data_IF_437155009134
#
_entry.id   IF_437155009134
#
_cell.length_a   1.000
_cell.length_b   1.000
_cell.length_c   1.000
_cell.angle_alpha   90.00
_cell.angle_beta   90.00
_cell.angle_gamma   90.00
#
_symmetry.space_group_name_H-M   'P 1'
#
loop_
_entity.id
_entity.type
_entity.pdbx_description
1 polymer ?
#
# COMPACT_ATOMS: atom_id res chain seq x y z
N UNK A 1 5.05 32.36 -11.78
CA UNK A 1 6.38 32.74 -11.51
C UNK A 1 6.64 32.92 -10.06
N UNK A 2 7.77 32.32 -9.68
CA UNK A 2 8.22 32.42 -8.60
C UNK A 2 9.61 32.37 -8.83
N UNK A 3 10.50 33.67 -8.48
CA UNK A 3 11.80 34.10 -8.83
C UNK A 3 12.95 33.33 -9.90
N UNK A 4 12.09 33.94 -10.99
CA UNK A 4 12.87 33.77 -12.73
C UNK A 4 13.32 33.22 -12.94
N UNK A 5 13.34 31.73 -12.08
CA UNK A 5 14.02 30.25 -12.31
C UNK A 5 13.15 29.65 -13.26
N UNK A 6 13.57 28.74 -14.23
CA UNK A 6 12.11 27.76 -15.13
C UNK A 6 12.24 27.19 -14.27
N UNK A 7 10.74 26.54 -13.95
CA UNK A 7 9.78 25.93 -13.37
C UNK A 7 9.88 24.64 -13.89
N UNK A 8 11.43 23.72 -13.90
CA UNK A 8 11.62 21.96 -14.26
C UNK A 8 10.08 21.88 -14.54
N UNK A 9 9.31 21.23 -14.44
CA UNK A 9 8.48 20.38 -14.00
C UNK A 9 8.98 19.23 -13.05
N UNK A 10 9.27 19.02 -12.19
CA UNK A 10 9.91 17.73 -10.99
C UNK A 10 8.80 16.54 -11.24
N UNK A 11 8.54 16.07 -12.33
CA UNK A 11 7.40 14.74 -12.07
C UNK A 11 7.72 14.11 -10.94
N UNK A 12 7.44 14.10 -10.02
CA UNK A 12 7.34 13.09 -8.82
C UNK A 12 6.93 11.69 -9.70
N UNK A 13 8.00 11.09 -10.15
CA UNK A 13 7.31 9.53 -10.27
C UNK A 13 7.02 9.12 -8.91
N UNK A 14 5.91 9.03 -8.63
CA UNK A 14 5.52 8.19 -7.87
C UNK A 14 5.79 6.76 -8.20
N UNK A 15 6.68 5.93 -7.17
CA UNK A 15 6.51 4.57 -7.94
C UNK A 15 5.43 3.81 -8.25
N UNK A 16 5.60 3.45 -9.31
CA UNK A 16 4.70 2.26 -9.80
C UNK A 16 4.80 0.59 -9.02
N UNK A 17 5.12 0.71 -8.14
CA UNK A 17 5.35 -0.65 -6.97
C UNK A 17 4.14 -0.80 -6.58
N UNK A 18 3.21 -1.53 -7.13
CA UNK A 18 1.70 -1.92 -6.86
C UNK A 18 1.63 -3.10 -5.70
N UNK A 19 0.93 -3.20 -4.72
CA UNK A 19 -0.47 -2.55 -4.63
C UNK A 19 -0.31 -0.90 -3.87
N UNK A 20 -0.46 0.18 -3.90
CA UNK A 20 -0.56 1.70 -3.63
C UNK A 20 -0.87 1.21 -1.76
N UNK A 21 -1.78 0.90 -1.17
CA UNK A 21 -2.34 0.66 -0.30
C UNK A 21 -3.56 -0.52 0.19
N UNK A 22 -3.54 -0.86 1.10
CA UNK A 22 -4.24 -2.19 1.99
C UNK A 22 -4.54 -1.99 3.35
N UNK A 23 -5.65 -1.26 3.28
CA UNK A 23 -6.04 -0.71 4.64
C UNK A 23 -7.56 -1.61 5.04
N UNK A 24 -7.90 -2.27 6.16
CA UNK A 24 -8.74 -2.54 6.94
C UNK A 24 -9.73 -1.06 6.99
N UNK A 25 -11.06 -1.40 7.01
CA UNK A 25 -11.86 -0.56 7.47
C UNK A 25 -12.75 -0.80 9.03
N UNK A 26 -12.15 -2.13 9.49
CA UNK A 26 -13.14 -2.73 10.39
C UNK A 26 -14.47 -3.65 9.91
N UNK A 27 -15.17 -4.65 10.92
CA UNK A 27 -16.14 -4.90 10.26
C UNK A 27 -15.90 -5.83 9.38
N UNK A 28 -15.14 -6.51 9.11
CA UNK A 28 -14.35 -7.77 8.61
C UNK A 28 -14.03 -7.12 6.69
N UNK A 29 -14.00 -5.83 6.79
CA UNK A 29 -13.49 -5.12 5.44
C UNK A 29 -12.31 -4.80 5.30
N UNK A 30 -11.79 -4.55 4.20
CA UNK A 30 -10.82 -3.88 4.06
C UNK A 30 -10.77 -2.80 2.28
N UNK A 31 -9.94 -1.94 2.23
CA UNK A 31 -9.62 -1.28 0.33
C UNK A 31 -8.63 -1.88 0.09
N UNK A 32 -8.26 -1.83 -1.31
CA UNK A 32 -6.97 -2.24 -1.29
C UNK A 32 -7.05 -1.15 -3.08
N UNK A 33 -5.99 -0.41 -3.12
CA UNK A 33 -5.74 0.53 -4.25
C UNK A 33 -4.99 -0.30 -4.90
N UNK A 34 -4.73 -0.74 -6.05
CA UNK A 34 -4.02 -0.78 -6.87
C UNK A 34 -3.52 0.19 -8.48
N UNK A 35 -2.67 0.96 -8.26
CA UNK A 35 -2.68 1.87 -9.21
C UNK A 35 -3.06 3.23 -9.35
N UNK A 36 -3.30 3.71 -9.89
CA UNK A 36 -4.07 5.28 -10.33
C UNK A 36 -5.66 5.30 -9.82
N UNK A 37 -6.47 3.82 -10.88
CA UNK A 37 -7.48 3.66 -11.26
C UNK A 37 -8.47 2.59 -10.27
N UNK A 38 -7.73 1.35 -9.89
CA UNK A 38 -8.35 0.33 -9.29
C UNK A 38 -8.13 0.56 -7.94
N UNK A 39 -9.68 0.69 -7.25
CA UNK A 39 -9.65 0.32 -5.99
C UNK A 39 -10.93 -0.58 -5.85
N UNK A 40 -10.46 -1.86 -5.28
CA UNK A 40 -11.72 -2.99 -4.42
C UNK A 40 -11.68 -2.41 -2.92
N UNK A 41 -13.22 -2.42 -2.61
CA UNK A 41 -13.30 -2.38 -1.02
C UNK A 41 -14.59 -3.97 -0.97
N UNK A 42 -13.80 -4.73 0.10
CA UNK A 42 -14.69 -6.20 0.55
C UNK A 42 -13.71 -6.65 1.88
N UNK A 43 -14.77 -8.19 1.98
CA UNK A 43 -13.68 -8.95 2.77
C UNK A 43 -12.45 -9.75 1.64
N UNK A 44 -12.44 -9.87 0.45
CA UNK A 44 -11.51 -10.35 0.20
C UNK A 44 -10.17 -9.40 -0.19
N UNK A 45 -10.13 -8.12 -0.21
CA UNK A 45 -8.91 -7.20 0.39
C UNK A 45 -8.10 -7.76 1.93
N UNK A 46 -9.70 -7.87 3.05
CA UNK A 46 -9.67 -7.63 4.33
C UNK A 46 -8.73 -9.09 4.80
N UNK A 47 -9.31 -10.52 4.10
CA UNK A 47 -8.14 -12.02 3.84
C UNK A 47 -6.97 -11.52 2.99
N UNK A 48 -6.75 -11.27 2.00
CA UNK A 48 -5.52 -10.77 1.62
C UNK A 48 -4.63 -9.95 2.62
N UNK A 49 -5.13 -8.98 3.11
CA UNK A 49 -4.57 -8.45 4.92
C UNK A 49 -4.01 -9.12 5.47
N UNK A 50 -4.81 -9.63 5.77
CA UNK A 50 -4.44 -10.64 7.15
C UNK A 50 -3.59 -11.81 7.29
N UNK A 51 -3.68 -12.37 5.55
CA UNK A 51 -2.91 -13.69 5.35
C UNK A 51 -1.36 -13.07 5.05
N UNK A 52 -0.98 -12.09 4.71
CA UNK A 52 0.00 -10.93 4.70
C UNK A 52 0.42 -11.01 6.03
N UNK A 53 -0.65 -10.30 7.08
CA UNK A 53 -0.05 -10.05 8.39
C UNK A 53 0.60 -10.98 8.97
N UNK A 54 -0.28 -12.20 8.44
CA UNK A 54 0.45 -13.65 9.13
C UNK A 54 1.59 -14.21 8.66
N UNK A 55 2.17 -13.66 7.11
CA UNK A 55 3.49 -14.13 6.91
C UNK A 55 4.56 -13.56 7.40
N UNK A 56 4.17 -12.16 7.37
CA UNK A 56 5.04 -11.44 8.19
C UNK A 56 5.82 -11.36 9.56
N UNK A 57 4.58 -12.07 10.53
CA UNK A 57 4.49 -12.05 12.08
C UNK A 57 5.69 -13.23 11.95
N UNK A 58 5.33 -14.42 11.14
CA UNK A 58 6.08 -15.67 11.36
C UNK A 58 7.25 -15.29 11.06
N UNK A 59 7.73 -15.03 9.97
CA UNK A 59 9.03 -14.46 9.61
C UNK A 59 9.87 -13.47 10.93
N UNK A 60 9.19 -12.63 11.69
CA UNK A 60 9.06 -11.61 12.34
C UNK A 60 9.49 -12.79 13.97
N UNK A 61 8.79 -13.41 14.12
CA UNK A 61 9.02 -14.44 14.77
C UNK A 61 10.45 -15.66 15.00
N UNK A 62 10.45 -16.08 13.69
CA UNK A 62 11.73 -16.71 13.21
C UNK A 62 13.15 -16.11 13.45
N UNK A 63 13.71 -14.51 12.93
CA UNK A 63 14.17 -13.77 13.04
C UNK A 63 14.59 -12.95 14.71
N UNK A 64 12.81 -13.15 15.70
CA UNK A 64 13.67 -12.89 17.07
C UNK A 64 14.21 -13.98 18.11
N UNK A 65 13.65 -15.75 17.01
CA UNK A 65 13.68 -16.52 17.94
C UNK A 65 15.32 -16.95 18.04
N UNK A 66 16.23 -16.35 16.64
CA UNK A 66 17.33 -16.48 17.17
C UNK A 66 18.37 -15.70 17.46
#
# INVERSE_FOLDING_TARGET
ELNGRDLRPHKIRFSQDFPRCLVSLGGGVAVLTYGPRFSYLGRFPYWLKKRIERKFMRELDELLLC
#
